data_IF_824946159953
#
_entry.id   IF_824946159953
#
_cell.length_a   1.000
_cell.length_b   1.000
_cell.length_c   1.000
_cell.angle_alpha   90.00
_cell.angle_beta   90.00
_cell.angle_gamma   90.00
#
_symmetry.space_group_name_H-M   'P 1'
#
loop_
_entity.id
_entity.type
_entity.pdbx_description
1 polymer ?
#
# COMPACT_ATOMS: atom_id res chain seq x y z
N UNK A 1 -13.81 -11.12 -2.90
CA UNK A 1 -13.14 -9.89 -2.18
C UNK A 1 -11.32 -9.56 -2.98
N UNK A 2 -11.23 -10.67 -3.81
CA UNK A 2 -9.79 -10.41 -4.10
C UNK A 2 -9.94 -9.51 -5.46
N UNK A 3 -11.14 -9.09 -5.95
CA UNK A 3 -11.14 -8.66 -7.32
C UNK A 3 -11.39 -7.27 -7.80
N UNK A 4 -11.68 -6.26 -6.56
CA UNK A 4 -11.63 -4.47 -6.37
C UNK A 4 -10.63 -4.28 -7.19
N UNK A 5 -9.74 -4.54 -6.90
CA UNK A 5 -8.33 -3.63 -7.45
C UNK A 5 -8.16 -4.22 -8.93
N UNK A 6 -8.50 -5.63 -9.08
CA UNK A 6 -7.95 -5.85 -10.50
C UNK A 6 -9.14 -5.79 -11.90
N UNK A 7 -10.21 -5.28 -11.52
CA UNK A 7 -11.47 -4.51 -11.83
C UNK A 7 -11.61 -3.14 -11.93
N UNK A 8 -10.67 -2.59 -11.23
CA UNK A 8 -10.79 -0.95 -10.72
C UNK A 8 -9.86 -0.17 -12.36
N UNK A 9 -10.69 0.57 -13.40
CA UNK A 9 -10.29 1.51 -14.41
C UNK A 9 -9.08 2.70 -13.53
N UNK A 10 -8.84 2.26 -12.54
CA UNK A 10 -8.10 3.07 -12.14
C UNK A 10 -6.76 3.08 -12.31
N UNK A 11 -5.49 3.93 -12.41
CA UNK A 11 -4.01 3.26 -12.73
C UNK A 11 -3.44 2.93 -11.58
N UNK A 12 -2.57 1.80 -11.57
CA UNK A 12 -2.10 1.05 -10.33
C UNK A 12 -1.24 2.20 -9.98
N UNK A 13 -0.37 3.10 -10.44
CA UNK A 13 0.08 4.08 -9.63
C UNK A 13 -0.13 4.82 -8.91
N UNK A 14 -2.01 5.24 -8.94
CA UNK A 14 -2.60 6.33 -8.02
C UNK A 14 -3.03 5.21 -7.25
N UNK A 15 -3.06 3.77 -7.21
CA UNK A 15 -4.02 3.16 -6.08
C UNK A 15 -2.43 2.82 -5.33
N UNK A 16 -1.65 2.87 -5.64
CA UNK A 16 -0.09 2.98 -4.83
C UNK A 16 0.43 3.71 -4.13
N UNK A 17 0.06 5.29 -4.14
CA UNK A 17 0.02 6.60 -3.79
C UNK A 17 -0.91 6.44 -2.65
N UNK A 18 -2.03 6.11 -2.94
CA UNK A 18 -3.48 6.10 -1.72
C UNK A 18 -3.23 4.98 -0.88
N UNK A 19 -2.48 3.88 -1.17
CA UNK A 19 -2.29 2.69 -0.11
C UNK A 19 -0.88 3.27 0.27
N UNK A 20 0.19 3.69 -0.18
CA UNK A 20 1.39 4.00 0.73
C UNK A 20 0.91 5.14 1.67
N UNK A 21 0.17 6.04 1.47
CA UNK A 21 -0.09 7.24 2.19
C UNK A 21 -1.17 7.02 3.35
N UNK A 22 -1.88 5.96 3.28
CA UNK A 22 -3.11 5.90 4.30
C UNK A 22 -2.38 4.14 5.44
N UNK A 23 -0.85 4.23 5.28
CA UNK A 23 0.32 3.32 5.97
C UNK A 23 0.99 4.64 7.00
N UNK A 24 0.71 5.86 6.71
CA UNK A 24 1.20 6.66 7.40
C UNK A 24 2.75 7.21 7.71
N UNK A 25 3.54 6.36 6.63
CA UNK A 25 4.99 6.21 6.15
C UNK A 25 5.33 7.06 5.76
N UNK A 26 6.19 7.69 5.66
CA UNK A 26 7.26 8.55 4.98
C UNK A 26 7.68 7.44 3.70
N UNK A 27 8.10 7.94 2.50
CA UNK A 27 8.75 7.69 1.62
C UNK A 27 9.78 6.04 1.73
N UNK A 28 10.52 6.97 2.44
CA UNK A 28 11.85 6.11 3.38
C UNK A 28 11.17 5.12 4.20
N UNK A 29 10.56 5.49 5.26
CA UNK A 29 10.43 4.48 5.75
C UNK A 29 9.45 3.36 5.06
N UNK A 30 8.27 3.58 3.94
CA UNK A 30 7.85 2.74 3.53
C UNK A 30 9.00 2.04 2.55
N UNK A 31 10.20 2.50 1.79
CA UNK A 31 11.15 1.71 1.11
C UNK A 31 11.66 0.56 2.05
N UNK A 32 12.26 1.21 3.11
CA UNK A 32 12.91 0.10 3.92
C UNK A 32 12.15 -0.91 4.68
N UNK A 33 11.25 -0.54 4.70
CA UNK A 33 10.12 -1.94 5.42
C UNK A 33 9.48 -2.71 4.56
N UNK A 34 9.23 -2.13 3.14
CA UNK A 34 8.82 -3.51 2.03
C UNK A 34 10.50 -3.54 1.23
N UNK A 35 11.33 -3.46 1.90
CA UNK A 35 12.72 -3.33 1.62
C UNK A 35 12.96 -3.09 -0.38
N UNK A 36 12.04 -2.55 -0.64
CA UNK A 36 11.73 -1.50 -2.66
C UNK A 36 13.26 -1.04 -2.47
N UNK A 37 13.73 -0.80 -3.79
CA UNK A 37 14.67 0.39 -3.63
C UNK A 37 13.62 1.19 -4.37
N UNK A 38 14.16 2.85 -3.35
CA UNK A 38 13.57 4.29 -3.58
C UNK A 38 13.38 4.68 -5.07
N UNK A 39 14.06 4.33 -5.71
CA UNK A 39 14.04 4.18 -6.98
C UNK A 39 12.99 4.20 -8.05
N UNK A 40 12.12 2.44 -7.35
CA UNK A 40 11.46 1.91 -7.92
C UNK A 40 10.45 2.01 -7.73
N UNK A 41 9.74 2.32 -6.13
CA UNK A 41 8.83 3.18 -5.53
C UNK A 41 8.68 4.28 -7.01
N UNK A 42 9.64 5.67 -6.96
CA UNK A 42 9.55 6.21 -8.02
C UNK A 42 9.13 6.55 -8.86
N UNK A 43 9.72 5.35 -9.86
CA UNK A 43 9.57 4.64 -11.32
C UNK A 43 7.99 4.28 -11.30
N UNK A 44 7.48 4.04 -9.82
CA UNK A 44 6.11 3.05 -10.14
C UNK A 44 5.01 4.44 -9.87
N UNK A 45 5.26 5.44 -8.74
CA UNK A 45 4.48 6.99 -8.69
C UNK A 45 4.56 7.48 -9.92
N UNK A 46 5.89 7.43 -10.60
CA UNK A 46 5.80 8.59 -11.66
C UNK A 46 5.18 7.98 -12.69
N UNK A 47 4.48 7.14 -12.82
CA UNK A 47 4.07 5.90 -14.20
C UNK A 47 4.91 5.24 -15.01
N UNK A 48 6.41 5.55 -14.87
CA UNK A 48 7.27 5.52 -15.76
C UNK A 48 7.69 3.60 -15.84
N UNK A 49 7.25 2.91 -14.51
CA UNK A 49 7.07 1.56 -14.91
C UNK A 49 5.65 0.99 -14.07
N UNK A 50 4.66 0.23 -14.57
CA UNK A 50 4.02 -0.44 -14.03
C UNK A 50 4.09 -1.11 -12.63
N UNK A 51 3.42 -0.55 -11.46
CA UNK A 51 3.26 -1.59 -10.18
C UNK A 51 3.00 -3.15 -10.24
N UNK A 52 3.57 -3.97 -9.69
CA UNK A 52 3.28 -5.62 -10.18
C UNK A 52 1.69 -5.51 -9.02
N UNK A 53 0.69 -6.38 -10.18
CA UNK A 53 -0.43 -6.71 -9.21
C UNK A 53 -0.49 -7.34 -7.77
N UNK A 54 0.57 -8.14 -7.80
CA UNK A 54 0.61 -8.71 -6.33
C UNK A 54 1.09 -8.07 -5.47
N UNK A 55 2.01 -6.91 -5.65
CA UNK A 55 2.08 -5.80 -4.65
C UNK A 55 1.22 -5.20 -4.12
N UNK A 56 0.20 -4.73 -4.88
CA UNK A 56 -0.46 -3.81 -5.14
C UNK A 56 -1.77 -4.79 -3.67
N UNK A 57 -1.79 -5.97 -4.03
CA UNK A 57 -2.89 -7.21 -3.17
C UNK A 57 -2.15 -7.41 -1.88
N UNK A 58 -1.33 -7.07 -1.82
CA UNK A 58 0.55 -7.13 -0.94
C UNK A 58 0.08 -6.18 0.22
N UNK A 59 -0.19 -4.79 -0.35
CA UNK A 59 0.04 -3.78 0.65
C UNK A 59 -1.74 -3.46 1.36
N UNK A 60 -2.68 -4.01 -0.10
CA UNK A 60 -3.97 -4.13 0.52
C UNK A 60 -3.88 -4.78 1.72
N UNK A 61 -3.94 -5.82 2.05
CA UNK A 61 -3.53 -7.10 2.84
C UNK A 61 -2.74 -6.45 3.88
N UNK A 62 -1.95 -5.59 4.15
CA UNK A 62 -1.10 -4.94 5.03
C UNK A 62 -2.18 -4.04 6.08
N UNK A 63 -2.28 -3.03 5.03
CA UNK A 63 -3.34 -1.84 5.58
C UNK A 63 -4.49 -2.22 6.21
N UNK A 64 -5.08 -3.11 5.65
CA UNK A 64 -6.28 -3.99 6.27
C UNK A 64 -5.73 -4.61 7.56
N UNK A 65 -4.60 -5.21 7.73
CA UNK A 65 -4.13 -5.87 9.50
C UNK A 65 -3.84 -5.05 9.81
N UNK A 66 -3.12 -3.60 9.75
CA UNK A 66 -2.85 -2.74 10.73
C UNK A 66 -4.35 -2.17 11.03
N UNK A 67 -4.95 -2.31 10.32
CA UNK A 67 -6.54 -0.99 10.73
C UNK A 67 -7.20 -1.88 11.55
N UNK A 68 -7.39 -2.97 11.64
CA UNK A 68 -7.65 -4.21 12.57
C UNK A 68 -7.00 -4.25 13.86
N UNK A 69 -5.52 -4.25 13.38
CA UNK A 69 -5.06 -4.18 14.82
C UNK A 69 -5.18 -3.14 15.96
N UNK A 70 -5.24 -2.12 14.98
CA UNK A 70 -5.80 -0.23 15.51
C UNK A 70 -6.90 -0.17 16.77
N UNK A 71 -7.73 -1.14 15.80
CA UNK A 71 -9.32 -1.19 16.20
C UNK A 71 -9.66 -2.15 17.47
N UNK A 72 -8.36 -3.11 17.51
CA UNK A 72 -8.22 -4.00 18.81
C UNK A 72 -7.51 -3.10 19.95
N UNK A 73 -6.65 -2.62 19.73
CA UNK A 73 -6.16 -1.67 20.43
C UNK A 73 -7.15 -0.67 21.04
N UNK A 74 -7.93 -0.35 20.82
CA UNK A 74 -8.72 0.82 20.79
C UNK A 74 -9.93 0.15 21.79
N UNK A 75 -10.53 -0.97 21.55
CA UNK A 75 -11.49 -1.55 22.36
C UNK A 75 -10.78 -2.35 23.42
N UNK A 76 -9.42 -2.69 24.05
CA UNK A 76 -8.75 -2.91 25.33
C UNK A 76 -8.73 -1.98 26.00
N UNK A 77 -8.51 -0.82 25.79
CA UNK A 77 -7.99 0.51 26.01
C UNK A 77 -9.12 1.14 27.30
N UNK A 78 -10.26 1.21 26.62
CA UNK A 78 -12.17 1.53 26.88
C UNK A 78 -12.36 1.20 28.35
#
# INVERSE_FOLDING_TARGET
MADYILNDDRDAKDILIELRESTGMNRHQFCEYFEIPYMTVSDWEHGKKRVPKYFLRLLEYYVKAEQMNKAKEEQNNG
#
